data_IF_434959742490
#
_entry.id   IF_434959742490
#
_cell.length_a   1.000
_cell.length_b   1.000
_cell.length_c   1.000
_cell.angle_alpha   90.00
_cell.angle_beta   90.00
_cell.angle_gamma   90.00
#
_symmetry.space_group_name_H-M   'P 1'
#
loop_
_entity.id
_entity.type
_entity.pdbx_description
1 polymer ?
#
# COMPACT_ATOMS: atom_id res chain seq x y z
N UNK A 1 -12.91 11.68 7.47
CA UNK A 1 -12.65 11.72 8.60
C UNK A 1 -14.56 11.66 8.89
N UNK A 2 -15.13 12.64 8.95
CA UNK A 2 -16.31 12.51 8.90
C UNK A 2 -17.33 11.03 8.89
N UNK A 3 -17.58 10.54 7.82
CA UNK A 3 -18.14 9.17 7.91
C UNK A 3 -17.76 8.47 8.32
N UNK A 4 -15.95 8.11 8.53
CA UNK A 4 -15.26 7.02 10.03
C UNK A 4 -15.81 7.22 11.17
N UNK A 5 -16.53 8.74 11.58
CA UNK A 5 -16.80 9.32 12.98
C UNK A 5 -17.63 8.45 13.22
N UNK A 6 -18.73 8.55 11.87
CA UNK A 6 -20.61 8.06 12.20
C UNK A 6 -20.07 6.63 12.21
N UNK A 7 -19.81 6.18 10.89
CA UNK A 7 -20.24 4.83 10.73
C UNK A 7 -18.85 3.63 11.42
N UNK A 8 -17.93 4.01 11.61
CA UNK A 8 -16.51 3.67 12.22
C UNK A 8 -15.69 3.54 10.84
N UNK A 9 -14.37 3.32 11.30
CA UNK A 9 -13.50 2.44 10.40
C UNK A 9 -12.20 2.65 10.60
N UNK A 10 -11.57 2.68 9.72
CA UNK A 10 -9.42 2.22 10.20
C UNK A 10 -9.41 4.14 10.14
N UNK A 11 -9.06 5.29 10.32
CA UNK A 11 -8.66 6.44 10.34
C UNK A 11 -7.64 6.44 9.71
N UNK A 12 -6.75 6.12 11.18
CA UNK A 12 -5.48 6.00 11.21
C UNK A 12 -4.33 5.47 10.06
N UNK A 13 -4.76 4.25 9.67
CA UNK A 13 -4.66 3.46 8.55
C UNK A 13 -4.65 4.30 7.45
N UNK A 14 -5.63 4.68 6.89
CA UNK A 14 -5.88 5.64 5.87
C UNK A 14 -5.17 6.95 5.54
N UNK A 15 -5.08 7.35 6.69
CA UNK A 15 -4.38 9.16 6.86
C UNK A 15 -2.66 8.44 6.42
N UNK A 16 -1.88 7.71 6.94
CA UNK A 16 -0.56 7.03 6.53
C UNK A 16 -0.42 6.64 4.95
N UNK A 17 -1.55 6.82 4.44
CA UNK A 17 -1.15 6.23 3.21
C UNK A 17 -1.34 7.14 2.23
N UNK A 18 -1.88 8.27 2.51
CA UNK A 18 -2.91 9.20 1.25
C UNK A 18 -1.93 9.12 0.15
N UNK A 19 -0.59 9.62 0.76
CA UNK A 19 0.39 10.32 -0.69
C UNK A 19 0.85 9.21 -0.99
N UNK A 20 0.72 7.66 -0.83
CA UNK A 20 1.29 6.62 -1.14
C UNK A 20 0.38 6.31 -2.58
N UNK A 21 -1.00 6.22 -1.37
CA UNK A 21 -2.19 5.67 -2.87
C UNK A 21 -2.54 7.06 -3.89
N UNK A 22 -2.10 8.20 -3.61
CA UNK A 22 -1.87 9.45 -5.11
C UNK A 22 -1.03 8.88 -5.77
N UNK A 23 0.32 8.99 -5.14
CA UNK A 23 1.15 8.27 -5.93
C UNK A 23 0.95 7.34 -6.85
N UNK A 24 0.56 6.18 -6.24
CA UNK A 24 0.49 4.93 -6.93
C UNK A 24 -0.63 4.88 -8.28
N UNK A 25 -1.79 6.06 -7.81
CA UNK A 25 -2.59 6.55 -8.94
C UNK A 25 -2.19 7.21 -10.07
N UNK A 26 -1.13 7.98 -9.93
CA UNK A 26 -0.79 8.84 -10.91
C UNK A 26 0.44 8.22 -11.56
N UNK A 27 1.00 7.17 -10.65
CA UNK A 27 1.86 6.19 -11.95
C UNK A 27 1.33 4.79 -12.31
N UNK A 28 0.48 4.58 -12.04
CA UNK A 28 -0.74 3.11 -12.65
C UNK A 28 -2.27 3.05 -12.63
N UNK A 29 -2.32 2.98 -13.96
CA UNK A 29 -3.84 2.96 -14.27
C UNK A 29 -4.83 1.92 -13.28
N UNK A 30 -5.50 1.94 -12.36
CA UNK A 30 -6.04 0.83 -11.51
C UNK A 30 -7.05 0.06 -12.47
N UNK A 31 -7.34 0.81 -13.45
CA UNK A 31 -8.77 0.23 -14.59
C UNK A 31 -7.99 -1.17 -15.40
N UNK A 32 -6.43 -1.06 -16.00
CA UNK A 32 -5.83 -1.76 -16.45
C UNK A 32 -4.63 -2.33 -15.34
N UNK A 33 -4.07 -1.57 -14.45
CA UNK A 33 -2.92 -2.59 -13.64
C UNK A 33 -3.53 -2.68 -12.45
N UNK A 34 -3.33 -3.80 -11.47
CA UNK A 34 -3.77 -4.68 -10.44
C UNK A 34 -3.28 -4.28 -9.40
N UNK A 35 -3.80 -3.44 -8.03
CA UNK A 35 -3.44 -3.03 -7.23
C UNK A 35 -3.62 -4.22 -5.78
N UNK A 36 -2.86 -4.78 -5.32
CA UNK A 36 -3.52 -5.13 -4.08
C UNK A 36 -3.32 -4.78 -2.93
N UNK A 37 -4.21 -4.51 -2.15
CA UNK A 37 -3.75 -3.81 -0.89
C UNK A 37 -3.95 -4.92 -0.01
N UNK A 38 -2.98 -5.55 0.99
CA UNK A 38 -2.93 -6.34 2.40
C UNK A 38 -3.42 -5.69 3.24
N UNK A 39 -4.90 -6.76 3.98
CA UNK A 39 -5.90 -6.69 4.19
C UNK A 39 -6.87 -5.71 4.00
N UNK A 40 -6.74 -5.11 3.44
CA UNK A 40 -7.55 -3.88 2.84
C UNK A 40 -7.89 -2.53 3.17
N UNK A 41 -8.10 -2.97 4.52
CA UNK A 41 -8.39 -1.67 5.66
C UNK A 41 -7.99 0.08 5.48
N UNK A 42 -6.86 -0.13 4.68
CA UNK A 42 -6.28 1.33 4.11
C UNK A 42 -6.64 1.71 3.04
N UNK A 43 -7.72 1.39 2.09
CA UNK A 43 -7.77 1.14 1.05
C UNK A 43 -8.75 2.87 0.72
N UNK A 44 -9.27 3.68 1.57
CA UNK A 44 -10.62 4.61 1.15
C UNK A 44 -9.73 5.47 0.29
N UNK A 45 -9.01 5.64 0.37
CA UNK A 45 -7.82 7.10 -0.82
C UNK A 45 -8.40 6.59 -2.08
N UNK A 46 -8.15 5.19 -2.13
CA UNK A 46 -8.37 4.36 -3.71
C UNK A 46 -9.59 4.45 -3.60
N UNK A 47 -10.78 4.16 -3.07
CA UNK A 47 -12.23 4.09 -3.37
C UNK A 47 -12.38 5.60 -3.79
N UNK A 48 -11.98 6.69 -2.91
CA UNK A 48 -12.44 7.77 -3.38
C UNK A 48 -12.19 8.63 -4.71
N UNK A 49 -10.56 8.18 -5.10
CA UNK A 49 -9.96 8.38 -6.47
C UNK A 49 -10.62 7.64 -7.41
N UNK A 50 -11.50 6.44 -7.38
CA UNK A 50 -11.91 5.64 -8.47
C UNK A 50 -13.70 5.97 -8.33
N UNK A 51 -13.68 6.77 -7.99
CA UNK A 51 -15.28 7.36 -7.74
C UNK A 51 -16.01 7.24 -6.74
N UNK A 52 -15.76 6.21 -5.57
CA UNK A 52 -16.42 5.89 -4.95
C UNK A 52 -16.79 7.36 -3.79
N UNK A 53 -16.59 8.19 -3.90
CA UNK A 53 -16.57 9.08 -2.91
C UNK A 53 -18.32 9.13 -2.03
N UNK A 54 -18.98 9.39 -2.80
CA UNK A 54 -20.31 8.83 -2.09
C UNK A 54 -20.85 7.86 -1.36
N UNK A 55 -20.40 6.99 -1.63
CA UNK A 55 -20.56 5.52 -0.74
C UNK A 55 -20.12 5.56 0.53
N UNK A 56 -19.40 6.86 0.85
CA UNK A 56 -19.13 7.07 2.13
C UNK A 56 -19.90 7.78 3.21
N UNK A 57 -21.11 7.72 2.36
CA UNK A 57 -22.25 7.75 3.02
C UNK A 57 -22.71 6.93 4.01
N UNK A 58 -22.83 5.57 3.61
CA UNK A 58 -23.08 4.25 4.39
C UNK A 58 -22.08 3.31 4.27
N UNK A 59 -20.58 4.00 4.51
CA UNK A 59 -19.77 3.10 4.67
C UNK A 59 -20.23 2.27 5.96
N UNK A 60 -19.59 0.46 5.68
CA UNK A 60 -19.92 0.10 6.62
C UNK A 60 -21.19 -0.73 7.06
N UNK A 61 -21.70 0.16 6.43
CA UNK A 61 -23.65 -0.13 6.68
C UNK A 61 -23.46 -1.26 5.85
N UNK A 62 -25.10 -2.04 6.16
CA UNK A 62 -25.60 -3.49 5.88
C UNK A 62 -26.03 -2.84 3.97
N UNK A 63 -25.98 -3.40 3.20
CA UNK A 63 -25.94 -3.15 2.18
C UNK A 63 -25.38 -1.61 1.24
N UNK A 64 -24.20 -1.15 2.37
CA UNK A 64 -23.72 0.23 1.94
C UNK A 64 -22.46 -0.50 1.21
N UNK A 65 -21.25 0.33 1.27
CA UNK A 65 -20.42 0.66 0.60
C UNK A 65 -19.07 -0.53 1.92
N UNK A 66 -18.33 -1.31 1.38
CA UNK A 66 -17.33 -2.20 2.15
C UNK A 66 -16.09 -1.49 2.68
N UNK A 67 -15.74 -1.60 3.63
CA UNK A 67 -14.68 -0.86 4.58
C UNK A 67 -13.22 -1.45 3.99
N UNK A 68 -13.48 -2.45 2.88
CA UNK A 68 -12.28 -3.54 2.27
C UNK A 68 -12.50 -3.41 0.99
N UNK A 69 -11.48 -3.60 -0.38
CA UNK A 69 -11.48 -3.37 -1.41
C UNK A 69 -12.62 -4.71 -1.70
N UNK A 70 -13.83 -4.83 -2.83
CA UNK A 70 -14.98 -5.19 -3.36
C UNK A 70 -14.94 -5.36 -4.83
N UNK A 71 -14.48 -6.73 -5.22
CA UNK A 71 -14.75 -7.07 -6.90
C UNK A 71 -15.97 -6.46 -7.27
N UNK A 72 -16.93 -6.62 -6.00
CA UNK A 72 -18.71 -6.32 -6.70
C UNK A 72 -18.91 -4.89 -6.44
N UNK A 73 -17.72 -4.13 -6.33
CA UNK A 73 -18.29 -2.78 -6.28
C UNK A 73 -17.53 -1.35 -6.92
N UNK A 74 -16.19 -2.25 -7.58
CA UNK A 74 -15.65 -1.55 -8.57
C UNK A 74 -14.89 -2.72 -9.68
N UNK A 75 -14.04 -2.25 -10.86
CA UNK A 75 -13.73 -2.90 -11.74
C UNK A 75 -11.95 -2.39 -10.79
N UNK A 76 -11.88 -1.38 -10.63
CA UNK A 76 -10.56 -0.97 -9.88
C UNK A 76 -9.92 -1.76 -8.84
N UNK A 77 -10.93 -2.48 -7.87
CA UNK A 77 -10.36 -3.40 -6.71
C UNK A 77 -10.02 -4.60 -7.51
N UNK A 78 -8.48 -4.91 -7.73
CA UNK A 78 -8.31 -6.34 -8.41
C UNK A 78 -8.39 -7.42 -7.54
N UNK A 79 -8.98 -7.33 -6.38
CA UNK A 79 -9.48 -8.44 -5.10
C UNK A 79 -9.90 -8.00 -4.15
N UNK A 80 -10.78 -9.03 -3.55
CA UNK A 80 -11.52 -8.93 -2.35
C UNK A 80 -10.59 -9.40 -1.10
N UNK A 81 -10.00 -8.63 -0.44
CA UNK A 81 -9.29 -8.50 0.83
C UNK A 81 -10.18 -8.62 1.94
N UNK A 82 -9.28 -8.70 3.20
CA UNK A 82 -9.54 -8.30 4.42
C UNK A 82 -8.73 -9.24 5.43
N UNK A 83 -7.69 -10.50 4.88
CA UNK A 83 -6.91 -11.15 5.60
C UNK A 83 -5.60 -10.49 5.23
N UNK A 84 -4.68 -10.40 6.06
CA UNK A 84 -3.67 -10.25 6.84
C UNK A 84 -2.88 -11.07 5.86
N UNK A 85 -1.33 -10.56 5.26
CA UNK A 85 -0.07 -11.37 5.37
C UNK A 85 -0.28 -12.03 3.52
N UNK A 86 -2.03 -11.73 2.65
CA UNK A 86 -2.35 -12.04 1.07
C UNK A 86 -1.81 -11.53 0.25
N UNK A 87 -1.48 -10.11 0.27
CA UNK A 87 -1.48 -9.73 -0.64
C UNK A 87 -0.41 -9.76 -1.61
N UNK A 88 0.98 -10.53 -1.09
CA UNK A 88 2.09 -10.89 -1.86
C UNK A 88 1.64 -12.09 -2.65
N UNK A 89 1.43 -13.01 -2.32
CA UNK A 89 0.86 -14.39 -2.57
C UNK A 89 -0.23 -13.83 -3.70
N UNK A 90 -1.24 -12.95 -3.66
CA UNK A 90 -2.44 -12.63 -4.47
C UNK A 90 -1.69 -12.44 -5.95
N UNK A 91 -0.85 -10.91 -5.51
CA UNK A 91 -0.31 -10.36 -6.57
C UNK A 91 0.71 -11.15 -7.35
N UNK A 92 1.58 -12.61 -7.31
CA UNK A 92 2.25 -13.17 -7.53
C UNK A 92 1.36 -14.42 -8.41
N UNK A 93 -0.13 -14.60 -7.59
CA UNK A 93 -0.62 -15.19 -8.73
C UNK A 93 -1.00 -14.65 -10.12
N UNK A 94 -1.65 -12.94 -9.75
CA UNK A 94 -1.75 -11.97 -11.06
C UNK A 94 -0.75 -12.12 -11.79
N UNK A 95 0.81 -11.92 -11.20
CA UNK A 95 1.73 -11.77 -12.33
C UNK A 95 1.86 -12.90 -12.83
N UNK A 96 1.94 -14.06 -12.33
CA UNK A 96 1.83 -15.44 -13.19
C UNK A 96 0.83 -15.63 -14.32
N UNK A 97 -0.37 -15.13 -13.89
CA UNK A 97 -1.40 -15.34 -14.69
C UNK A 97 -1.13 -14.71 -16.29
N UNK A 98 -0.78 -13.30 -15.75
CA UNK A 98 -0.27 -12.38 -16.86
C UNK A 98 0.13 -12.76 -17.81
N UNK A 99 1.43 -13.71 -16.86
CA UNK A 99 2.50 -13.72 -18.14
C UNK A 99 2.24 -15.10 -18.99
N UNK A 100 1.03 -16.21 -18.16
CA UNK A 100 0.63 -17.24 -19.54
C UNK A 100 -0.38 -16.46 -19.83
N UNK A 101 -1.04 -15.48 -19.60
CA UNK A 101 -2.47 -15.23 -21.01
C UNK A 101 -1.53 -14.03 -22.10
N UNK A 102 -0.01 -14.02 -21.61
CA UNK A 102 -0.01 -12.71 -22.69
C UNK A 102 -0.43 -11.27 -22.30
N UNK A 103 -0.80 -11.24 -20.77
CA UNK A 103 -1.37 -9.55 -20.66
C UNK A 103 -0.32 -8.53 -20.68
N UNK A 104 -0.51 -7.47 -20.74
CA UNK A 104 0.61 -6.52 -20.23
C UNK A 104 -0.09 -5.29 -19.33
N UNK A 105 -0.51 -5.33 -17.97
CA UNK A 105 -0.45 -4.73 -17.00
C UNK A 105 0.62 -4.96 -15.94
N UNK A 106 0.50 -3.77 -14.83
CA UNK A 106 1.40 -3.85 -13.52
C UNK A 106 0.77 -4.78 -12.50
N UNK A 107 1.82 -5.58 -11.74
CA UNK A 107 1.08 -5.69 -10.71
C UNK A 107 1.81 -5.60 -9.07
N UNK A 108 1.04 -4.83 -8.64
CA UNK A 108 1.69 -4.13 -6.78
C UNK A 108 0.66 -4.66 -5.91
N UNK A 109 1.74 -5.07 -5.28
CA UNK A 109 0.98 -5.11 -3.53
C UNK A 109 1.57 -4.61 -2.62
N UNK A 110 0.21 -3.71 -2.10
CA UNK A 110 0.98 -2.99 -0.85
C UNK A 110 0.69 -3.45 0.29
N UNK A 111 1.58 -3.82 1.20
CA UNK A 111 1.52 -4.67 2.52
C UNK A 111 2.26 -3.87 3.55
N UNK A 112 1.53 -3.77 5.03
CA UNK A 112 1.91 -2.73 6.19
C UNK A 112 3.29 -3.77 6.79
N UNK A 113 3.96 -3.46 7.49
CA UNK A 113 5.07 -3.51 8.61
C UNK A 113 4.55 -5.18 9.19
N UNK A 114 2.88 -4.62 9.91
CA UNK A 114 2.44 -5.50 11.12
C UNK A 114 2.24 -7.00 9.95
N UNK A 115 1.20 -6.55 8.72
CA UNK A 115 0.60 -7.70 7.79
C UNK A 115 2.39 -8.65 7.30
N UNK A 116 3.40 -7.94 7.51
CA UNK A 116 4.34 -8.61 6.37
C UNK A 116 5.09 -9.81 7.80
N UNK A 117 4.95 -9.57 9.27
CA UNK A 117 5.30 -10.85 9.94
C UNK A 117 4.37 -12.02 10.00
N UNK A 118 3.61 -11.81 9.40
CA UNK A 118 2.93 -13.53 8.71
C UNK A 118 3.85 -14.01 8.02
N UNK A 119 3.68 -15.60 8.57
CA UNK A 119 4.25 -16.58 7.27
C UNK A 119 3.67 -16.83 6.06
N UNK A 120 2.37 -16.49 5.74
CA UNK A 120 2.27 -16.50 4.61
C UNK A 120 3.17 -15.57 3.46
N UNK A 121 2.99 -14.35 3.65
CA UNK A 121 3.31 -13.15 3.56
C UNK A 121 5.37 -13.28 3.15
N UNK A 122 5.91 -14.31 3.67
CA UNK A 122 7.31 -14.96 3.55
C UNK A 122 7.48 -16.16 2.71
N UNK A 123 6.44 -16.68 2.95
CA UNK A 123 6.39 -18.24 1.56
C UNK A 123 5.97 -17.54 0.19
N UNK A 124 5.47 -16.11 0.02
CA UNK A 124 5.22 -15.30 -0.79
C UNK A 124 6.34 -14.66 -2.13
N UNK A 125 7.30 -13.82 -0.57
CA UNK A 125 8.36 -13.46 -0.76
C UNK A 125 9.25 -14.53 -1.18
N UNK A 126 9.68 -15.95 -0.69
CA UNK A 126 10.01 -16.51 -0.99
C UNK A 126 10.52 -17.15 -2.70
N UNK A 127 8.89 -17.37 -3.01
CA UNK A 127 8.43 -17.87 -4.07
C UNK A 127 8.51 -16.45 -5.46
N UNK A 128 8.26 -15.55 -5.08
CA UNK A 128 8.57 -14.05 -5.91
C UNK A 128 10.20 -13.92 -6.28
N UNK A 129 10.77 -14.29 -5.26
CA UNK A 129 12.30 -14.61 -6.23
C UNK A 129 12.63 -15.70 -7.29
N UNK A 130 11.96 -16.14 -7.57
CA UNK A 130 11.99 -17.18 -8.96
C UNK A 130 11.26 -16.31 -9.64
N UNK A 131 10.64 -15.10 -9.66
CA UNK A 131 9.41 -14.49 -10.77
C UNK A 131 10.52 -14.00 -11.49
N UNK A 132 10.56 -13.74 -12.56
CA UNK A 132 11.12 -13.02 -13.88
C UNK A 132 10.64 -11.90 -14.61
N UNK A 133 9.42 -11.81 -13.66
CA UNK A 133 8.24 -11.03 -14.07
C UNK A 133 8.40 -9.58 -13.66
N UNK A 134 8.14 -8.79 -14.30
CA UNK A 134 7.73 -7.27 -12.99
C UNK A 134 6.13 -7.22 -11.83
N UNK A 135 6.87 -7.37 -11.12
CA UNK A 135 6.02 -7.58 -9.61
C UNK A 135 6.83 -6.54 -8.67
N UNK A 136 5.84 -5.87 -8.23
CA UNK A 136 6.47 -4.62 -7.72
C UNK A 136 5.62 -4.78 -5.76
N UNK A 137 6.42 -4.99 -4.87
CA UNK A 137 5.60 -5.32 -3.77
C UNK A 137 6.27 -3.82 -2.92
N UNK A 138 5.10 -3.28 -2.56
CA UNK A 138 5.32 -1.65 -1.87
C UNK A 138 4.96 -2.32 -0.33
N UNK A 139 6.44 -2.15 0.61
CA UNK A 139 6.50 -2.48 2.34
C UNK A 139 5.78 -0.87 2.75
N UNK A 140 4.51 -0.39 3.34
CA UNK A 140 4.41 0.44 3.96
C UNK A 140 4.86 0.14 5.63
N UNK A 141 6.20 1.08 5.60
CA UNK A 141 6.68 0.98 7.12
C UNK A 141 6.40 2.01 7.91
N UNK A 142 5.17 2.11 9.15
CA UNK A 142 5.10 3.49 9.76
C UNK A 142 5.15 3.24 11.08
N UNK A 143 5.78 2.32 11.30
CA UNK A 143 5.85 1.80 13.13
C UNK A 143 4.35 1.73 13.66
N UNK A 144 3.07 1.66 13.08
CA UNK A 144 1.93 1.96 13.52
C UNK A 144 1.48 0.52 13.18
N UNK A 145 1.27 -0.12 14.67
CA UNK A 145 0.55 -1.58 14.35
C UNK A 145 -0.55 -1.61 15.47
N UNK A 146 -1.59 -2.21 15.61
CA UNK A 146 -2.70 -2.07 17.22
C UNK A 146 -1.57 -2.82 18.20
N UNK A 147 -0.74 -3.42 18.13
CA UNK A 147 0.50 -3.63 19.40
C UNK A 147 1.76 -3.35 18.48
N UNK A 148 2.93 -3.43 19.36
CA UNK A 148 3.78 -3.49 18.85
C UNK A 148 4.55 -4.38 18.33
N UNK A 149 5.47 -4.64 16.57
CA UNK A 149 5.31 -5.59 15.84
C UNK A 149 6.68 -6.23 16.78
N UNK A 150 6.91 -7.67 16.67
CA UNK A 150 6.91 -8.72 17.34
C UNK A 150 7.92 -9.10 16.17
N UNK A 151 9.14 -10.38 16.67
CA UNK A 151 10.10 -11.03 15.56
C UNK A 151 11.21 -10.66 15.25
N UNK A 152 12.18 -11.40 14.36
CA UNK A 152 12.83 -11.34 13.79
C UNK A 152 13.04 -10.29 12.57
N UNK A 153 11.85 -10.53 11.80
CA UNK A 153 11.63 -9.21 10.81
C UNK A 153 11.13 -7.93 10.94
N UNK A 154 11.15 -7.88 12.19
CA UNK A 154 10.73 -6.34 12.53
C UNK A 154 12.47 -5.92 13.38
N UNK A 155 12.99 -7.00 13.35
CA UNK A 155 14.26 -6.57 13.58
C UNK A 155 15.11 -6.64 12.48
N UNK A 156 15.03 -7.15 11.55
CA UNK A 156 15.48 -7.07 10.52
C UNK A 156 15.61 -5.20 9.46
N UNK A 157 14.07 -4.86 9.53
CA UNK A 157 13.29 -4.10 9.10
C UNK A 157 14.29 -2.73 9.85
N UNK A 158 14.36 -2.78 11.02
CA UNK A 158 14.82 -1.49 11.73
C UNK A 158 16.18 -1.59 11.66
N UNK A 159 16.68 -2.28 11.65
CA UNK A 159 18.24 -2.52 11.35
C UNK A 159 18.59 -1.92 9.69
N UNK A 160 17.80 -2.33 9.14
CA UNK A 160 17.55 -1.89 7.72
C UNK A 160 17.95 -1.14 7.25
N UNK A 161 17.01 -0.14 8.27
CA UNK A 161 16.52 1.38 8.09
C UNK A 161 17.60 2.30 8.68
N UNK A 162 18.53 2.12 9.48
CA UNK A 162 19.82 2.52 10.68
C UNK A 162 20.95 2.06 9.25
N UNK A 163 20.68 0.91 8.29
CA UNK A 163 22.09 0.84 7.85
C UNK A 163 22.57 2.18 6.72
N UNK A 164 23.88 2.38 6.94
CA UNK A 164 24.47 3.61 5.77
C UNK A 164 24.01 3.39 4.56
N UNK A 165 24.36 2.26 3.96
CA UNK A 165 23.52 2.32 2.44
C UNK A 165 22.14 3.15 2.14
N UNK A 166 21.04 2.26 3.11
CA UNK A 166 19.68 3.18 3.42
C UNK A 166 20.12 4.72 3.35
N UNK A 167 20.31 5.35 4.23
CA UNK A 167 20.73 6.38 4.61
C UNK A 167 21.43 7.55 3.35
N UNK A 168 22.00 7.02 2.97
CA UNK A 168 22.64 7.52 1.51
C UNK A 168 21.65 7.38 0.75
N UNK A 169 20.87 6.33 0.08
CA UNK A 169 20.02 6.29 -0.45
C UNK A 169 18.67 7.69 -0.17
N UNK A 170 18.57 7.69 0.75
CA UNK A 170 17.54 8.45 1.36
C UNK A 170 17.94 10.01 1.53
N UNK A 171 19.09 10.19 1.36
CA UNK A 171 19.42 11.57 1.29
C UNK A 171 20.12 11.55 -0.19
N UNK A 172 20.08 10.64 -0.67
CA UNK A 172 20.17 10.87 -2.66
C UNK A 172 18.97 11.19 -3.19
N UNK A 173 17.84 10.52 -2.54
CA UNK A 173 16.34 11.03 -3.06
C UNK A 173 16.12 12.42 -2.78
N UNK A 174 16.59 12.84 -1.29
CA UNK A 174 16.15 14.03 -1.11
C UNK A 174 16.95 15.35 -1.43
N UNK A 175 18.01 14.74 -1.82
CA UNK A 175 19.03 15.91 -2.73
C UNK A 175 18.09 16.03 -4.10
N UNK A 176 18.09 15.14 -4.80
CA UNK A 176 17.29 15.27 -6.10
C UNK A 176 16.09 15.62 -5.79
N UNK A 177 15.06 15.62 -4.99
CA UNK A 177 13.90 16.24 -5.14
C UNK A 177 14.14 17.61 -4.27
N UNK A 178 14.51 18.48 -3.73
CA UNK A 178 15.69 19.12 -4.01
C UNK A 178 15.74 20.12 -4.97
N UNK A 179 16.22 19.38 -5.80
CA UNK A 179 16.25 20.11 -7.13
C UNK A 179 15.42 20.61 -7.74
N UNK A 180 14.40 20.33 -8.19
CA UNK A 180 12.88 20.52 -8.77
C UNK A 180 12.88 21.92 -8.21
N UNK A 181 12.59 23.05 -9.87
CA UNK A 181 12.06 24.03 -9.37
C UNK A 181 10.67 24.23 -8.45
N UNK A 182 10.74 25.05 -7.58
CA UNK A 182 9.31 25.82 -6.98
C UNK A 182 8.64 24.64 -5.98
N UNK A 183 8.83 23.48 -6.13
CA UNK A 183 8.22 22.77 -5.04
C UNK A 183 8.79 21.85 -4.90
N UNK A 184 10.05 21.52 -4.53
CA UNK A 184 11.32 20.71 -4.24
C UNK A 184 11.28 20.95 -2.62
N UNK A 185 12.24 22.18 -2.59
CA UNK A 185 12.22 22.58 -1.22
C UNK A 185 10.86 22.07 0.07
N UNK A 186 9.17 22.51 -0.81
CA UNK A 186 8.43 22.12 0.05
C UNK A 186 8.45 20.83 0.32
N UNK A 187 8.56 19.86 -0.51
CA UNK A 187 8.54 18.78 -0.51
C UNK A 187 9.30 17.96 0.55
N UNK A 188 10.31 18.25 0.24
CA UNK A 188 11.11 18.03 1.34
C UNK A 188 10.77 18.07 2.69
N UNK A 189 10.69 19.30 3.37
CA UNK A 189 10.10 20.37 4.36
C UNK A 189 8.69 19.45 4.70
N UNK A 190 8.17 18.89 4.24
CA UNK A 190 7.13 18.19 4.07
C UNK A 190 7.07 16.85 5.00
N UNK A 191 8.37 16.01 4.06
CA UNK A 191 8.56 14.73 4.06
C UNK A 191 9.37 14.96 5.72
N UNK A 192 10.18 15.66 6.06
CA UNK A 192 10.98 16.07 7.19
C UNK A 192 9.76 16.24 8.39
N UNK A 193 8.81 16.60 8.34
CA UNK A 193 7.80 17.24 9.42
C UNK A 193 6.74 15.91 9.97
N UNK A 194 6.83 15.17 8.29
CA UNK A 194 6.24 13.93 8.41
C UNK A 194 6.61 12.85 9.53
N UNK A 195 7.58 13.08 9.88
CA UNK A 195 8.87 12.35 10.66
C UNK A 195 8.63 12.69 12.13
N UNK A 196 8.28 13.75 12.56
CA UNK A 196 8.79 14.50 13.49
C UNK A 196 7.68 14.40 14.71
N UNK A 197 6.21 14.28 14.02
CA UNK A 197 5.45 13.49 14.77
C UNK A 197 4.70 12.30 15.17
#
# INVERSE_FOLDING_TARGET
VESIARTGGHLASNLGVVELTMALHLSFDPTIDKIVWDVGHQSYTHKILTGRKDGFANLREYGGMSGFPNTGESDTDSFNTGHSSTSISLGLGLAEAREITGENYHVISVIGDGALTGGMAFEALNNASHLKSNFIIVLNDNQMSISENVGGMNRYLSNFRTADAYLDLKDGVIQSLSKIPIYGERMVKKIRNAKSG
#
